data_IF_581011723703
#
_entry.id   IF_581011723703
#
_cell.length_a   1.000
_cell.length_b   1.000
_cell.length_c   1.000
_cell.angle_alpha   90.00
_cell.angle_beta   90.00
_cell.angle_gamma   90.00
#
_symmetry.space_group_name_H-M   'P 1'
#
loop_
_entity.id
_entity.type
_entity.pdbx_description
1 polymer ?
#
# COMPACT_ATOMS: atom_id res chain seq x y z
N UNK A 1 -7.88 -1.13 -2.51
CA UNK A 1 -7.23 -1.51 -0.99
C UNK A 1 -8.23 -2.75 -1.02
N UNK A 2 -7.25 -4.04 -1.75
CA UNK A 2 -7.68 -5.55 -1.73
C UNK A 2 -8.25 -5.59 0.16
N UNK A 3 -7.46 -5.21 1.29
CA UNK A 3 -7.89 -5.44 2.53
C UNK A 3 -9.16 -4.37 3.27
N UNK A 4 -9.56 -3.73 2.47
CA UNK A 4 -10.86 -3.11 2.39
C UNK A 4 -12.04 -3.85 2.23
N UNK A 5 -11.81 -4.42 1.57
CA UNK A 5 -12.79 -5.42 0.74
C UNK A 5 -12.72 -6.48 1.66
N UNK A 6 -11.56 -6.63 1.97
CA UNK A 6 -11.38 -8.06 2.43
C UNK A 6 -12.28 -7.92 3.99
N UNK A 7 -12.16 -6.70 4.00
CA UNK A 7 -12.63 -6.34 6.25
C UNK A 7 -14.05 -6.01 5.55
N UNK A 8 -14.82 -5.52 4.77
CA UNK A 8 -15.57 -5.35 4.74
C UNK A 8 -16.65 -6.76 4.27
N UNK A 9 -16.02 -7.81 4.02
CA UNK A 9 -16.58 -8.88 3.86
C UNK A 9 -16.39 -10.01 4.99
N UNK A 10 -15.19 -9.53 5.52
CA UNK A 10 -14.75 -10.23 7.35
C UNK A 10 -16.06 -9.97 7.87
N UNK A 11 -16.57 -8.66 7.93
CA UNK A 11 -17.40 -7.93 8.28
C UNK A 11 -19.05 -8.65 8.61
N UNK A 12 -19.39 -9.44 7.65
CA UNK A 12 -20.68 -10.46 7.20
C UNK A 12 -20.18 -11.40 7.84
N UNK A 13 -19.32 -12.01 8.15
CA UNK A 13 -19.59 -13.27 8.98
C UNK A 13 -19.88 -13.23 10.63
N UNK A 14 -20.30 -14.19 11.22
CA UNK A 14 -20.89 -13.96 12.69
C UNK A 14 -19.89 -14.26 13.62
N UNK A 15 -20.21 -13.66 14.32
CA UNK A 15 -18.94 -13.02 15.76
C UNK A 15 -18.74 -14.61 16.06
N UNK A 16 -17.02 -15.00 16.09
CA UNK A 16 -16.99 -16.08 16.58
C UNK A 16 -16.12 -15.86 17.55
N UNK A 17 -15.70 -16.28 19.07
CA UNK A 17 -14.70 -16.40 19.67
C UNK A 17 -13.78 -17.61 19.61
N UNK A 18 -14.15 -18.39 18.73
CA UNK A 18 -12.96 -19.33 18.45
C UNK A 18 -11.68 -19.47 17.50
N UNK A 19 -10.61 -19.12 17.96
CA UNK A 19 -9.45 -19.05 16.45
C UNK A 19 -9.30 -19.69 15.86
N UNK A 20 -9.64 -20.50 15.32
CA UNK A 20 -9.80 -21.29 14.53
C UNK A 20 -11.38 -21.28 13.08
N UNK A 21 -12.74 -20.74 13.93
CA UNK A 21 -13.45 -19.94 13.14
C UNK A 21 -13.40 -18.66 12.56
N UNK A 22 -12.14 -17.98 13.41
CA UNK A 22 -11.63 -16.40 12.70
C UNK A 22 -11.08 -16.87 12.02
N UNK A 23 -9.69 -17.88 11.59
CA UNK A 23 -8.79 -18.04 10.72
C UNK A 23 -9.63 -18.81 9.60
N UNK A 24 -10.38 -19.62 9.49
CA UNK A 24 -11.46 -19.81 7.84
C UNK A 24 -12.05 -18.62 7.56
N UNK A 25 -13.03 -17.34 8.55
CA UNK A 25 -13.22 -16.37 8.09
C UNK A 25 -12.60 -15.31 7.60
N UNK A 26 -11.47 -15.16 7.85
CA UNK A 26 -10.26 -14.45 7.12
C UNK A 26 -10.12 -14.91 5.73
N UNK A 27 -9.56 -16.36 6.08
CA UNK A 27 -9.21 -16.91 4.41
C UNK A 27 -10.40 -16.85 3.50
N UNK A 28 -11.83 -17.10 3.98
CA UNK A 28 -12.72 -17.14 2.80
C UNK A 28 -12.81 -15.45 2.40
N UNK A 29 -12.62 -14.69 3.30
CA UNK A 29 -12.83 -13.31 2.81
C UNK A 29 -11.95 -12.44 2.07
N UNK A 30 -10.60 -13.03 1.84
CA UNK A 30 -9.69 -13.20 1.01
C UNK A 30 -9.92 -13.85 0.04
N UNK A 31 -10.34 -14.83 -0.25
CA UNK A 31 -10.59 -16.01 -1.48
C UNK A 31 -11.89 -15.42 -2.57
N UNK A 32 -12.72 -14.71 -1.62
CA UNK A 32 -13.88 -13.82 -2.24
C UNK A 32 -13.37 -12.93 -2.69
N UNK A 33 -12.44 -12.42 -2.48
CA UNK A 33 -11.96 -11.07 -3.61
C UNK A 33 -11.63 -10.86 -5.04
N UNK A 34 -12.77 -10.73 -5.52
CA UNK A 34 -13.15 -10.65 -6.85
C UNK A 34 -11.86 -10.75 -7.59
N UNK A 35 -11.25 -10.97 -8.41
CA UNK A 35 -9.83 -11.61 -9.56
C UNK A 35 -10.36 -9.92 -10.07
N UNK A 36 -11.19 -9.07 -10.30
CA UNK A 36 -11.45 -8.09 -10.99
C UNK A 36 -10.79 -6.98 -10.18
N UNK A 37 -10.74 -6.90 -8.80
CA UNK A 37 -10.43 -6.01 -8.11
C UNK A 37 -8.91 -6.02 -7.62
N UNK A 38 -8.58 -7.30 -7.74
CA UNK A 38 -6.84 -7.46 -7.74
C UNK A 38 -6.28 -7.55 -9.39
N UNK A 39 -7.45 -7.67 -10.48
CA UNK A 39 -6.82 -7.25 -11.91
C UNK A 39 -6.78 -6.10 -12.70
N UNK A 40 -7.80 -5.17 -11.69
CA UNK A 40 -8.05 -3.49 -11.84
C UNK A 40 -6.43 -3.09 -12.02
N UNK A 41 -5.33 -3.75 -10.94
CA UNK A 41 -4.00 -3.48 -11.26
C UNK A 41 -3.33 -4.06 -12.19
N UNK A 42 -3.88 -4.64 -13.33
CA UNK A 42 -2.86 -5.43 -14.40
C UNK A 42 -3.46 -4.69 -16.05
N UNK A 43 -5.05 -5.04 -15.75
CA UNK A 43 -5.93 -5.26 -17.10
C UNK A 43 -6.47 -4.11 -17.84
N UNK A 44 -6.39 -3.29 -16.80
CA UNK A 44 -7.40 -1.36 -17.00
C UNK A 44 -6.44 -0.79 -17.82
N UNK A 45 -5.58 -1.13 -18.42
CA UNK A 45 -5.06 -0.25 -19.76
C UNK A 45 -5.22 0.04 -20.73
N UNK A 46 -6.12 -0.70 -21.34
CA UNK A 46 -7.04 -0.47 -22.53
C UNK A 46 -8.40 0.09 -22.79
N UNK A 47 -8.91 -0.13 -21.52
CA UNK A 47 -10.43 0.58 -21.34
C UNK A 47 -10.87 0.64 -20.09
N UNK A 48 -10.57 2.27 -19.49
CA UNK A 48 -11.35 2.81 -18.93
C UNK A 48 -10.86 4.13 -18.82
N UNK A 49 -11.97 5.40 -17.98
CA UNK A 49 -11.77 6.24 -18.57
C UNK A 49 -10.41 7.22 -17.16
N UNK A 50 -9.75 8.12 -17.93
CA UNK A 50 -9.36 8.99 -17.12
C UNK A 50 -9.54 9.57 -15.56
N UNK A 51 -10.78 9.37 -15.40
CA UNK A 51 -11.09 9.89 -14.25
C UNK A 51 -10.73 8.80 -12.31
N UNK A 52 -9.97 7.35 -12.51
CA UNK A 52 -9.91 6.26 -11.85
C UNK A 52 -8.32 6.39 -11.05
N UNK A 53 -8.53 6.68 -9.80
CA UNK A 53 -7.15 6.73 -9.00
C UNK A 53 -6.02 5.40 -9.54
N UNK A 54 -4.92 5.51 -9.49
CA UNK A 54 -3.93 5.03 -9.79
C UNK A 54 -4.26 4.16 -8.54
N UNK A 55 -3.70 2.87 -9.54
CA UNK A 55 -4.00 1.42 -9.41
C UNK A 55 -3.16 1.10 -8.23
N UNK A 56 -3.82 -0.25 -6.90
CA UNK A 56 -3.46 -0.56 -5.90
C UNK A 56 -1.94 -0.37 -5.59
N UNK A 57 -1.46 -1.76 -6.95
CA UNK A 57 -0.09 -2.15 -7.16
C UNK A 57 0.76 -1.27 -6.99
N UNK A 58 0.60 0.17 -7.96
CA UNK A 58 1.53 0.97 -8.40
C UNK A 58 2.04 2.06 -6.91
N UNK A 59 0.58 1.82 -5.96
CA UNK A 59 1.10 2.40 -4.75
C UNK A 59 1.75 1.75 -3.53
N UNK A 60 1.64 -0.08 -3.71
CA UNK A 60 2.70 -1.00 -3.02
C UNK A 60 4.06 -0.59 -3.54
N UNK A 61 3.96 -0.95 -5.19
CA UNK A 61 5.50 -0.43 -5.47
C UNK A 61 6.25 0.78 -4.92
N UNK A 62 5.23 1.80 -4.80
CA UNK A 62 6.34 2.97 -4.49
C UNK A 62 6.88 2.84 -3.05
N UNK A 63 5.75 2.07 -2.34
CA UNK A 63 6.79 1.77 -1.08
C UNK A 63 7.63 1.09 -0.94
N UNK A 64 7.93 -0.11 -1.62
CA UNK A 64 8.37 -1.03 -1.64
C UNK A 64 9.81 -0.34 -2.26
N UNK A 65 9.64 0.20 -3.45
CA UNK A 65 11.03 1.26 -3.49
C UNK A 65 11.40 2.17 -2.68
N UNK A 66 10.29 2.74 -2.03
CA UNK A 66 10.91 3.78 -0.97
C UNK A 66 11.40 3.35 0.15
N UNK A 67 11.48 1.80 0.43
CA UNK A 67 11.92 0.34 1.50
C UNK A 67 13.07 0.18 1.11
N UNK A 68 13.13 -0.30 -0.27
CA UNK A 68 14.16 -0.89 -0.98
C UNK A 68 15.76 0.10 -0.73
N UNK A 69 15.57 1.87 -1.42
CA UNK A 69 15.70 2.78 -0.22
C UNK A 69 16.51 3.16 0.68
N UNK A 70 15.91 2.01 1.69
CA UNK A 70 16.50 2.19 3.37
C UNK A 70 15.44 3.56 3.92
N UNK A 71 14.06 3.44 3.26
CA UNK A 71 13.81 4.76 3.94
C UNK A 71 12.82 3.79 4.84
N UNK A 72 12.70 5.41 6.38
CA UNK A 72 11.74 4.92 7.28
C UNK A 72 10.58 4.53 6.63
N UNK A 73 9.18 4.42 7.84
CA UNK A 73 8.22 4.60 7.49
C UNK A 73 7.63 5.70 7.17
N UNK A 74 7.31 7.10 7.71
CA UNK A 74 7.73 8.28 8.36
C UNK A 74 8.15 9.05 6.46
N UNK A 75 9.29 8.48 6.35
CA UNK A 75 10.05 8.80 5.14
C UNK A 75 9.70 8.65 4.38
N UNK A 76 9.19 7.45 3.71
CA UNK A 76 8.31 6.45 2.47
C UNK A 76 7.23 7.12 2.62
N UNK A 77 6.10 7.35 3.61
CA UNK A 77 4.92 8.54 3.61
C UNK A 77 5.18 9.66 2.99
N UNK A 78 6.18 10.19 3.34
CA UNK A 78 6.39 11.97 2.38
C UNK A 78 6.97 11.37 1.02
N UNK A 79 7.78 10.78 0.77
CA UNK A 79 8.28 10.34 -0.38
C UNK A 79 7.66 9.81 -1.48
N UNK A 80 6.12 9.07 -1.01
CA UNK A 80 5.08 8.28 -2.41
C UNK A 80 4.11 10.01 -2.19
N UNK A 81 4.04 10.58 -1.21
CA UNK A 81 3.04 12.13 -1.55
C UNK A 81 3.96 13.12 -2.26
N UNK A 82 4.72 12.77 -2.31
CA UNK A 82 5.81 14.61 -3.11
C UNK A 82 5.62 13.34 -4.50
N UNK A 83 6.58 12.48 -4.32
CA UNK A 83 6.43 11.80 -6.05
C UNK A 83 5.26 11.03 -6.61
N UNK A 84 4.24 11.66 -6.09
CA UNK A 84 2.95 10.81 -6.61
C UNK A 84 2.80 10.32 -8.20
N UNK A 85 3.44 11.15 -8.60
CA UNK A 85 3.42 11.01 -10.54
C UNK A 85 4.74 10.82 -11.05
N UNK A 86 5.53 10.25 -9.91
CA UNK A 86 6.67 9.74 -10.53
C UNK A 86 6.82 7.98 -10.29
N UNK A 87 7.37 7.37 -10.95
CA UNK A 87 7.10 5.74 -10.75
C UNK A 87 8.75 5.28 -9.71
N UNK A 88 9.33 6.37 -9.66
CA UNK A 88 10.47 6.11 -8.95
C UNK A 88 11.07 7.24 -7.99
N UNK A 89 11.52 6.64 -6.86
CA UNK A 89 11.69 7.52 -5.89
C UNK A 89 13.37 7.83 -6.37
N UNK A 90 13.76 9.42 -6.39
CA UNK A 90 14.98 9.58 -6.50
C UNK A 90 16.15 9.50 -5.49
N UNK A 91 17.57 8.98 -5.82
CA UNK A 91 18.23 8.20 -4.98
C UNK A 91 18.32 9.23 -3.50
N UNK A 92 18.59 10.61 -3.88
CA UNK A 92 18.45 12.13 -2.91
C UNK A 92 17.68 11.83 -2.22
N UNK A 93 16.74 10.77 -1.99
CA UNK A 93 15.66 11.40 -1.07
C UNK A 93 15.54 11.71 0.12
N UNK A 94 16.66 10.83 1.18
CA UNK A 94 17.22 11.51 2.31
C UNK A 94 17.79 12.93 2.35
N UNK A 95 18.85 13.21 1.75
CA UNK A 95 18.68 13.99 1.75
C UNK A 95 17.44 16.01 1.56
N UNK A 96 16.57 15.55 0.59
CA UNK A 96 15.35 16.13 0.57
C UNK A 96 14.10 16.25 1.62
N UNK A 97 14.44 14.76 1.91
CA UNK A 97 13.92 15.00 3.26
C UNK A 97 13.98 15.67 4.52
N UNK A 98 15.34 15.60 4.75
CA UNK A 98 16.30 16.52 5.74
C UNK A 98 16.08 17.82 5.32
N UNK A 99 15.82 18.13 4.57
CA UNK A 99 15.86 19.66 3.86
C UNK A 99 14.15 19.97 4.05
N UNK A 100 13.52 19.37 4.31
CA UNK A 100 11.52 19.64 4.27
C UNK A 100 11.59 19.91 5.22
N UNK A 101 11.77 18.60 6.76
CA UNK A 101 11.71 18.61 8.26
C UNK A 101 12.83 19.36 9.33
N UNK A 102 13.91 19.90 8.39
CA UNK A 102 15.27 19.64 9.16
C UNK A 102 15.47 18.46 9.91
N UNK A 103 16.96 18.61 10.40
CA UNK A 103 17.54 17.08 10.67
C UNK A 103 16.09 16.90 12.06
N UNK A 104 16.04 15.91 12.35
CA UNK A 104 15.40 15.27 12.76
C UNK A 104 16.00 14.54 13.37
N UNK A 105 17.09 14.67 14.63
CA UNK A 105 18.23 13.65 15.37
C UNK A 105 17.98 12.12 15.09
N UNK A 106 19.04 11.34 14.70
CA UNK A 106 19.61 10.21 14.93
C UNK A 106 18.56 9.09 14.46
N UNK A 107 18.82 8.45 13.78
CA UNK A 107 18.42 7.38 13.60
C UNK A 107 19.51 6.26 13.74
N UNK A 108 19.79 5.52 14.86
CA UNK A 108 21.10 5.03 15.20
C UNK A 108 20.52 3.59 14.56
N UNK A 109 21.43 3.22 13.56
CA UNK A 109 21.08 1.54 13.13
C UNK A 109 22.26 0.99 13.92
N UNK A 110 21.77 0.07 15.13
CA UNK A 110 22.01 -0.95 15.69
C UNK A 110 21.57 -2.41 15.18
#
# INVERSE_FOLDING_TARGET
MCWGYAKQIYRTFPLSKKADALRRNVQSSLDDIPIVTQRRCVYQRIFWPVLTRPSFVNRCLRFMDAYAHGLDGAMAAWAVRKYRGHRTVPENIMALFDAAHGTVDGHKVA
#
